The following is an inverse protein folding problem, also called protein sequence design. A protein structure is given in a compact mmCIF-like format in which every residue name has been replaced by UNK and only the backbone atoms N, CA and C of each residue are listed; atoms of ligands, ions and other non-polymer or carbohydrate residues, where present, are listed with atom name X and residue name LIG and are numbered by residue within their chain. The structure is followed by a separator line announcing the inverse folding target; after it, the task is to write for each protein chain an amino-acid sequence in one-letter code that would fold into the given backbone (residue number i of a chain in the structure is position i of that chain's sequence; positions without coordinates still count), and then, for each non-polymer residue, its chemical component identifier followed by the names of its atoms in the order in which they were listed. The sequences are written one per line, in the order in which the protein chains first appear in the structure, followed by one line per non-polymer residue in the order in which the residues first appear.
data_IF_799094084697
#
_entry.id   IF_799094084697
#
_cell.length_a   1.000
_cell.length_b   1.000
_cell.length_c   1.000
_cell.angle_alpha   90.00
_cell.angle_beta   90.00
_cell.angle_gamma   90.00
#
_symmetry.space_group_name_H-M   'P 1'
#
loop_
_entity.id
_entity.type
_entity.pdbx_description
1 polymer ?
#
# COMPACT_ATOMS: atom_id res chain seq x y z
N UNK A 1 -25.91 11.64 -11.27
CA UNK A 1 -24.58 12.39 -10.46
C UNK A 1 -24.16 12.03 -9.07
N UNK A 2 -23.37 11.41 -8.86
CA UNK A 2 -23.57 10.36 -7.49
C UNK A 2 -22.31 11.00 -6.59
N UNK A 3 -22.61 12.13 -6.07
CA UNK A 3 -22.03 12.66 -5.39
C UNK A 3 -21.83 12.07 -3.91
N UNK A 4 -20.85 11.59 -3.24
CA UNK A 4 -20.40 11.14 -2.14
C UNK A 4 -21.16 12.49 -1.31
N UNK A 5 -21.96 11.35 -0.06
CA UNK A 5 -22.44 12.17 0.61
C UNK A 5 -21.54 13.42 1.59
N UNK A 6 -21.65 14.79 1.73
CA UNK A 6 -21.04 15.68 2.10
C UNK A 6 -20.29 15.18 3.42
N UNK A 7 -21.03 14.78 4.22
CA UNK A 7 -20.68 14.22 5.06
C UNK A 7 -19.28 13.29 5.05
N UNK A 8 -18.80 12.66 4.48
CA UNK A 8 -18.33 11.72 4.30
C UNK A 8 -16.94 12.21 3.78
N UNK A 9 -16.83 13.30 2.55
CA UNK A 9 -15.54 14.03 2.33
C UNK A 9 -14.43 15.12 3.40
N UNK A 10 -16.12 15.27 4.36
CA UNK A 10 -15.55 16.01 5.38
C UNK A 10 -14.71 15.05 6.49
N UNK A 11 -15.05 14.31 6.91
CA UNK A 11 -14.89 13.21 7.61
C UNK A 11 -13.18 12.79 7.08
N UNK A 12 -13.05 12.32 6.08
CA UNK A 12 -11.80 12.06 5.30
C UNK A 12 -10.97 13.40 5.24
N UNK A 13 -11.56 14.31 4.79
CA UNK A 13 -10.82 15.21 5.18
C UNK A 13 -10.12 15.66 6.08
N UNK A 14 -10.68 15.68 6.97
CA UNK A 14 -10.13 15.83 8.98
C UNK A 14 -9.41 15.12 9.35
N UNK A 15 -9.44 13.60 8.74
CA UNK A 15 -8.60 12.39 9.26
C UNK A 15 -7.11 12.76 8.18
N UNK A 16 -7.12 12.68 7.00
CA UNK A 16 -6.42 13.77 6.48
C UNK A 16 -5.20 14.59 7.07
N UNK A 17 -5.88 15.80 7.34
CA UNK A 17 -5.23 17.17 8.10
C UNK A 17 -4.79 16.17 9.24
N UNK A 18 -5.11 15.35 10.33
CA UNK A 18 -4.88 14.72 11.60
C UNK A 18 -3.73 14.27 11.46
N UNK A 19 -3.58 12.97 10.40
CA UNK A 19 -2.06 12.53 10.13
C UNK A 19 -1.23 13.32 9.39
N UNK A 20 -1.82 14.52 8.53
CA UNK A 20 -0.68 15.01 8.10
C UNK A 20 -0.02 16.08 8.91
N UNK A 21 -0.66 16.64 10.20
CA UNK A 21 -0.46 17.27 11.62
C UNK A 21 1.02 16.68 11.75
N UNK A 22 0.49 15.52 12.53
CA UNK A 22 0.82 14.34 13.15
C UNK A 22 2.02 14.03 12.45
N UNK A 23 2.16 13.63 10.78
CA UNK A 23 3.49 13.52 10.34
C UNK A 23 4.51 14.69 10.00
N UNK A 24 3.95 15.58 9.97
CA UNK A 24 4.98 16.89 9.58
C UNK A 24 5.51 17.11 11.29
N UNK A 25 4.66 17.01 12.58
CA UNK A 25 5.14 17.24 13.90
C UNK A 25 6.26 16.31 14.02
N UNK A 26 6.23 14.73 13.74
CA UNK A 26 6.78 13.65 13.65
C UNK A 26 8.39 13.73 13.34
N UNK A 27 8.31 14.18 11.96
CA UNK A 27 9.17 14.67 11.69
C UNK A 27 10.52 15.31 11.36
N UNK A 28 10.10 16.78 12.44
CA UNK A 28 10.89 17.66 13.30
C UNK A 28 11.19 16.79 14.95
N UNK A 29 10.35 15.40 14.95
CA UNK A 29 10.27 14.81 16.57
C UNK A 29 9.20 16.23 17.53
N UNK A 30 8.40 14.34 18.00
CA UNK A 30 7.35 14.76 18.78
C UNK A 30 7.69 14.47 20.20
N UNK A 31 7.81 15.83 21.37
CA UNK A 31 7.71 14.65 22.51
C UNK A 31 7.28 13.49 23.30
N UNK A 32 7.76 13.43 24.35
CA UNK A 32 7.16 11.91 24.65
C UNK A 32 7.67 11.32 26.01
N UNK A 33 7.12 10.03 26.23
CA UNK A 33 8.52 9.63 27.60
C UNK A 33 8.13 8.44 27.27
N UNK A 34 9.53 7.16 27.25
CA UNK A 34 9.39 6.00 27.34
C UNK A 34 9.27 5.57 28.48
N UNK A 35 8.40 4.56 28.83
CA UNK A 35 8.31 4.02 30.12
C UNK A 35 8.69 2.36 30.23
N UNK A 36 9.86 2.13 30.35
CA UNK A 36 10.72 0.99 30.27
C UNK A 36 11.32 0.45 31.89
N UNK A 37 11.38 -0.75 32.13
CA UNK A 37 12.23 -1.09 33.50
C UNK A 37 11.72 -0.35 34.90
N UNK A 38 10.55 0.35 34.92
CA UNK A 38 10.55 0.97 36.14
C UNK A 38 10.86 2.25 35.91
N UNK A 39 11.88 2.80 35.23
CA UNK A 39 12.09 4.01 34.91
C UNK A 39 11.27 4.86 33.09
N UNK A 40 11.01 6.18 33.68
CA UNK A 40 10.53 7.32 32.89
C UNK A 40 11.41 8.38 32.21
N UNK A 41 11.73 7.73 30.97
CA UNK A 41 12.90 8.73 30.37
C UNK A 41 11.93 8.88 29.18
N UNK A 42 12.21 10.66 29.39
CA UNK A 42 12.04 12.07 28.73
C UNK A 42 13.04 11.66 27.28
N UNK A 43 11.97 11.74 26.21
CA UNK A 43 12.26 11.34 24.87
C UNK A 43 11.54 11.85 23.78
N UNK A 44 11.72 11.64 22.55
CA UNK A 44 11.19 12.68 21.49
C UNK A 44 10.53 11.00 20.33
N UNK A 45 9.79 10.85 19.99
CA UNK A 45 10.07 10.23 18.64
C UNK A 45 10.12 10.72 16.84
N UNK A 46 10.55 10.10 16.12
CA UNK A 46 11.16 10.58 15.03
C UNK A 46 9.83 9.59 14.19
N UNK A 47 9.62 10.24 12.96
CA UNK A 47 9.30 9.48 11.50
C UNK A 47 10.14 10.14 10.63
N UNK A 48 11.17 8.48 9.93
CA UNK A 48 12.09 9.18 8.84
C UNK A 48 11.37 9.72 7.40
N UNK A 49 12.01 10.42 6.95
CA UNK A 49 12.00 10.97 5.42
C UNK A 49 11.11 10.22 4.48
N UNK A 50 11.44 8.94 4.57
CA UNK A 50 11.18 8.05 3.49
C UNK A 50 9.85 7.26 4.26
N UNK A 51 9.32 7.38 5.87
CA UNK A 51 7.87 6.89 6.02
C UNK A 51 8.22 5.59 6.22
N UNK A 52 9.47 4.62 6.49
CA UNK A 52 10.03 3.11 6.83
C UNK A 52 10.22 3.17 8.56
N UNK A 53 10.50 4.02 8.95
CA UNK A 53 11.07 3.61 10.66
C UNK A 53 10.60 5.16 11.51
N UNK A 54 10.23 4.43 12.47
CA UNK A 54 10.07 5.26 13.73
C UNK A 54 11.34 5.56 14.67
N UNK A 55 11.83 6.16 15.42
CA UNK A 55 12.30 6.22 16.09
C UNK A 55 12.17 6.68 17.42
N UNK A 56 12.71 6.44 18.39
CA UNK A 56 12.78 7.26 19.59
C UNK A 56 13.80 7.19 20.42
N UNK A 57 14.20 8.68 20.75
CA UNK A 57 15.47 8.59 21.24
C UNK A 57 15.35 9.46 22.98
N UNK A 58 16.19 9.23 23.67
CA UNK A 58 16.17 10.46 24.68
C UNK A 58 16.49 11.60 24.22
N UNK A 59 15.92 12.64 25.27
CA UNK A 59 16.51 14.00 25.03
C UNK A 59 17.81 14.42 25.13
N UNK A 60 17.77 14.15 26.73
CA UNK A 60 18.99 13.99 27.90
C UNK A 60 20.49 13.32 27.54
N UNK A 61 20.42 12.19 26.84
CA UNK A 61 20.84 11.96 27.16
C UNK A 61 21.12 10.47 25.78
N UNK A 62 21.45 11.10 24.45
CA UNK A 62 21.11 10.30 23.24
C UNK A 62 21.69 8.58 23.17
N UNK A 63 23.04 8.89 23.96
CA UNK A 63 23.28 7.53 24.13
C UNK A 63 22.71 6.19 24.94
N UNK A 64 21.70 6.64 26.07
CA UNK A 64 21.10 6.07 26.75
C UNK A 64 20.13 5.46 26.17
N UNK A 65 19.17 5.58 25.45
CA UNK A 65 18.30 5.12 24.59
C UNK A 65 17.70 5.78 22.98
N UNK A 66 18.10 4.14 22.71
CA UNK A 66 17.76 4.75 21.12
C UNK A 66 16.74 3.81 20.82
N UNK A 67 15.13 3.78 20.00
CA UNK A 67 14.48 2.31 19.71
C UNK A 67 14.72 3.03 18.19
N UNK A 68 14.86 1.98 17.77
CA UNK A 68 14.91 2.19 16.30
C UNK A 68 13.77 0.74 15.51
N UNK A 69 12.40 1.24 15.06
CA UNK A 69 11.48 0.02 14.54
C UNK A 69 11.08 0.84 13.51
N UNK A 70 11.27 -0.58 12.31
CA UNK A 70 11.05 -0.30 10.80
C UNK A 70 9.25 -0.43 11.37
N UNK A 71 8.85 0.38 10.49
CA UNK A 71 7.53 0.77 10.65
C UNK A 71 6.11 -0.36 9.97
N UNK A 72 7.23 -1.36 8.84
CA UNK A 72 6.73 -2.17 8.50
C UNK A 72 6.59 -3.72 9.51
N UNK A 73 7.67 -3.41 10.91
CA UNK A 73 7.99 -4.50 11.75
C UNK A 73 6.89 -4.23 12.84
N UNK A 74 6.29 -3.17 12.59
CA UNK A 74 5.21 -2.62 13.79
C UNK A 74 3.84 -4.14 13.57
N UNK A 75 3.33 -4.88 14.55
CA UNK A 75 2.43 -5.53 14.41
C UNK A 75 1.16 -5.27 15.26
N UNK A 76 1.22 -4.31 16.07
CA UNK A 76 -0.03 -3.88 16.85
C UNK A 76 0.46 -3.08 17.66
N UNK A 77 -0.42 -1.58 17.79
CA UNK A 77 -0.51 -0.67 18.92
C UNK A 77 -1.82 -0.20 19.40
N UNK A 78 -1.78 -0.76 21.22
CA UNK A 78 -2.69 -0.60 22.16
C UNK A 78 -2.57 0.95 22.46
N UNK A 79 -3.34 1.12 23.40
CA UNK A 79 -4.16 2.52 24.20
C UNK A 79 -5.14 1.98 25.18
N UNK A 80 -4.78 2.82 26.64
CA UNK A 80 -5.89 2.23 27.46
C UNK A 80 -7.02 2.53 27.03
N UNK A 81 -7.34 3.78 26.85
CA UNK A 81 -9.03 3.80 26.42
C UNK A 81 -9.59 2.62 25.60
N UNK A 82 -8.80 2.13 24.63
CA UNK A 82 -9.53 1.28 23.64
C UNK A 82 -9.06 -0.62 23.86
N UNK A 83 -8.28 -0.23 24.90
CA UNK A 83 -7.67 -1.82 25.26
C UNK A 83 -7.57 -2.42 26.42
N UNK A 84 -7.56 -1.01 27.42
CA UNK A 84 -8.25 -1.50 28.97
C UNK A 84 -6.60 -1.50 29.43
N UNK A 85 -6.17 -1.41 30.62
CA UNK A 85 -5.07 -1.79 31.52
C UNK A 85 -4.11 -2.91 31.44
N UNK A 86 -4.75 -4.05 31.05
CA UNK A 86 -4.88 -5.15 31.62
C UNK A 86 -3.77 -5.74 29.72
N UNK A 87 -3.68 -4.87 28.75
CA UNK A 87 -2.74 -5.02 27.82
C UNK A 87 -1.44 -4.28 28.04
N UNK A 88 -1.04 -3.54 28.83
CA UNK A 88 0.50 -3.38 29.67
C UNK A 88 0.81 -4.04 30.61
N UNK A 89 2.21 -3.81 30.37
CA UNK A 89 3.00 -4.26 31.96
C UNK A 89 2.75 -3.63 32.98
N UNK A 90 2.50 -4.54 34.19
CA UNK A 90 1.76 -3.49 35.21
C UNK A 90 2.74 -2.92 36.13
N UNK A 91 4.18 -2.81 35.80
CA UNK A 91 5.29 -1.69 35.89
C UNK A 91 4.76 -0.55 35.28
N UNK A 92 4.73 -0.27 33.82
CA UNK A 92 4.22 1.07 33.52
C UNK A 92 2.87 1.16 34.31
N UNK A 93 1.72 0.58 34.21
CA UNK A 93 0.23 0.76 34.75
C UNK A 93 1.03 1.51 36.38
N UNK A 94 1.75 1.18 36.97
CA UNK A 94 1.83 1.34 38.47
C UNK A 94 2.42 2.69 38.40
N UNK A 95 3.18 3.21 37.40
CA UNK A 95 4.05 4.50 37.17
C UNK A 95 3.23 5.44 36.66
N UNK A 96 1.82 5.52 36.37
CA UNK A 96 1.35 6.35 35.66
C UNK A 96 -0.32 7.40 37.05
N UNK A 97 -0.32 7.84 36.69
CA UNK A 97 -1.62 8.84 37.25
C UNK A 97 -2.86 8.81 36.68
N UNK A 98 -3.71 8.53 36.55
CA UNK A 98 -5.36 7.81 36.41
C UNK A 98 -5.53 8.79 35.17
N UNK A 99 -4.95 10.12 35.04
CA UNK A 99 -5.08 10.66 33.99
C UNK A 99 -4.23 10.54 33.16
N UNK A 100 -2.66 10.57 33.17
CA UNK A 100 -2.11 9.79 32.23
C UNK A 100 -2.18 8.53 31.63
N UNK A 101 -2.76 7.48 32.16
CA UNK A 101 -3.29 6.13 31.74
C UNK A 101 -3.52 6.17 30.28
N UNK A 102 -4.46 7.84 30.39
CA UNK A 102 -5.16 7.94 28.61
C UNK A 102 -4.54 8.40 27.89
N UNK A 103 -3.41 8.93 28.13
CA UNK A 103 -2.68 9.03 27.26
C UNK A 103 -1.27 8.10 26.86
N UNK A 104 -1.37 6.72 27.56
CA UNK A 104 -0.50 5.84 27.17
C UNK A 104 -0.59 4.75 25.93
N UNK A 105 0.46 4.50 25.10
CA UNK A 105 0.34 3.91 24.19
C UNK A 105 1.28 2.65 24.24
N UNK A 106 1.18 1.51 23.60
CA UNK A 106 2.21 0.31 23.73
C UNK A 106 2.47 0.44 22.15
N UNK A 107 3.68 0.14 21.72
CA UNK A 107 3.78 -0.08 20.41
C UNK A 107 4.69 -1.74 20.13
N UNK A 108 3.87 -2.77 19.99
CA UNK A 108 4.08 -4.53 19.73
C UNK A 108 4.93 -4.71 18.74
N UNK A 109 6.22 -4.74 17.76
CA UNK A 109 7.20 -4.73 16.93
C UNK A 109 7.65 -5.92 17.05
N UNK A 110 7.75 -6.65 15.58
CA UNK A 110 8.73 -7.75 15.11
C UNK A 110 10.07 -6.76 14.41
N UNK A 111 11.39 -6.79 14.83
CA UNK A 111 12.84 -6.17 14.88
C UNK A 111 13.20 -7.29 13.17
N UNK A 112 14.58 -6.14 12.85
CA UNK A 112 15.23 -6.76 11.94
C UNK A 112 15.42 -8.33 11.84
N UNK A 113 16.20 -8.98 13.09
CA UNK A 113 16.49 -10.11 13.73
C UNK A 113 15.23 -11.40 14.13
N UNK A 114 14.39 -10.97 13.61
CA UNK A 114 12.54 -11.54 13.97
C UNK A 114 12.10 -11.24 15.31
N UNK A 115 12.90 -10.63 16.45
CA UNK A 115 12.94 -10.59 17.82
C UNK A 115 11.88 -9.76 17.56
N UNK A 116 10.80 -10.17 18.65
CA UNK A 116 9.84 -9.68 19.35
C UNK A 116 9.80 -8.31 20.44
N UNK A 117 9.89 -7.30 20.24
CA UNK A 117 9.57 -6.04 20.75
C UNK A 117 8.64 -5.54 21.39
N UNK A 118 8.71 -4.75 22.67
CA UNK A 118 7.81 -4.00 22.82
C UNK A 118 8.37 -2.47 23.52
N UNK A 119 7.54 -1.80 23.27
CA UNK A 119 7.65 -0.40 24.27
C UNK A 119 6.63 0.46 24.30
N UNK A 120 6.31 1.00 25.62
CA UNK A 120 5.44 1.94 26.05
C UNK A 120 6.16 4.00 25.91
N UNK A 121 5.02 3.88 25.36
CA UNK A 121 4.93 5.16 24.99
C UNK A 121 4.17 6.31 25.78
N UNK A 122 4.26 7.19 26.88
CA UNK A 122 3.57 8.29 27.27
C UNK A 122 3.28 9.19 26.42
N UNK A 123 2.14 9.88 25.95
CA UNK A 123 2.23 11.11 24.94
C UNK A 123 1.96 12.44 25.60
N UNK A 124 1.80 13.63 25.18
CA UNK A 124 2.32 14.97 26.01
C UNK A 124 0.11 15.23 26.26
N UNK A 125 -0.48 14.71 25.18
CA UNK A 125 -1.43 14.93 24.93
C UNK A 125 -2.77 13.98 24.58
N UNK A 126 -3.94 14.11 24.43
CA UNK A 126 -4.57 12.85 23.73
C UNK A 126 -4.82 13.23 22.72
N UNK A 127 -4.73 14.57 22.04
CA UNK A 127 -4.77 14.67 20.73
C UNK A 127 -2.97 14.31 19.91
N UNK A 128 -2.21 14.26 20.46
CA UNK A 128 -0.92 13.59 20.25
C UNK A 128 -1.19 12.52 20.25
N UNK A 129 -1.50 11.32 21.08
CA UNK A 129 -2.02 10.05 20.80
C UNK A 129 -2.66 9.35 19.97
N UNK A 130 -3.88 10.55 19.91
CA UNK A 130 -4.78 9.94 18.55
C UNK A 130 -3.98 9.78 17.39
N UNK A 131 -3.15 11.16 17.50
CA UNK A 131 -2.78 11.60 16.11
C UNK A 131 -1.84 10.58 15.72
N UNK A 132 -0.50 10.22 16.52
CA UNK A 132 0.02 9.00 16.67
C UNK A 132 -0.39 7.52 16.05
N UNK A 133 -1.56 7.22 16.46
CA UNK A 133 -2.19 6.24 16.24
C UNK A 133 -2.54 5.29 15.19
N UNK A 134 -3.38 6.52 14.57
CA UNK A 134 -4.11 6.94 13.39
C UNK A 134 -3.33 7.61 12.32
N UNK A 135 -2.20 7.94 12.27
CA UNK A 135 -0.66 8.06 11.51
C UNK A 135 -0.17 6.66 11.52
N UNK A 136 -0.08 6.19 12.53
CA UNK A 136 0.24 4.24 12.43
C UNK A 136 0.02 3.28 11.89
N UNK A 137 -1.29 3.59 12.41
CA UNK A 137 -2.24 3.00 11.54
C UNK A 137 -2.48 2.79 9.83
N UNK A 138 -1.93 4.28 9.47
CA UNK A 138 -1.87 4.45 7.98
C UNK A 138 -0.81 4.17 7.28
N UNK A 139 0.48 4.43 8.13
CA UNK A 139 1.61 3.77 7.76
C UNK A 139 2.05 2.68 7.70
N UNK A 140 1.71 1.57 8.82
CA UNK A 140 1.80 -0.02 8.78
C UNK A 140 1.08 -0.61 7.65
N UNK A 141 -0.13 0.06 7.24
CA UNK A 141 -0.84 -0.41 6.26
C UNK A 141 -0.32 -0.41 4.61
N UNK A 142 0.60 0.96 4.45
CA UNK A 142 0.94 1.51 3.31
C UNK A 142 2.34 0.58 3.64
N UNK A 143 3.28 0.59 4.92
CA UNK A 143 4.74 0.03 4.50
C UNK A 143 4.74 -1.62 4.05
N UNK A 144 3.73 -2.55 4.64
CA UNK A 144 3.61 -3.76 4.45
C UNK A 144 3.15 -3.74 2.83
N UNK A 145 2.49 -3.28 2.84
CA UNK A 145 2.29 -3.38 0.65
C UNK A 145 3.75 -3.18 0.18
N UNK A 146 4.17 -2.31 0.14
CA UNK A 146 5.67 -1.61 -0.42
C UNK A 146 6.69 -3.25 -0.39
N UNK A 147 6.33 -3.97 1.15
CA UNK A 147 7.48 -5.33 1.51
C UNK A 147 6.92 -6.13 0.38
N UNK A 148 5.68 -6.42 0.77
CA UNK A 148 5.08 -7.34 -0.35
C UNK A 148 5.47 -7.58 -1.70
N UNK A 149 5.55 -6.15 -2.41
CA UNK A 149 5.84 -6.61 -3.21
C UNK A 149 7.30 -6.50 -4.15
N UNK A 150 8.31 -6.16 -3.29
CA UNK A 150 9.24 -6.53 -2.94
C UNK A 150 10.17 -8.02 -3.40
N UNK A 151 9.35 -8.99 -2.01
CA UNK A 151 9.75 -9.98 -2.35
C UNK A 151 9.32 -10.77 -3.74
N UNK A 152 8.04 -10.55 -4.19
CA UNK A 152 7.34 -11.31 -5.21
C UNK A 152 8.87 -11.10 -6.60
N UNK A 153 9.23 -10.23 -6.86
CA UNK A 153 10.46 -9.92 -7.71
C UNK A 153 11.80 -10.77 -8.06
N UNK A 154 11.93 -11.34 -6.88
CA UNK A 154 13.34 -12.89 -6.94
C UNK A 154 13.24 -14.21 -6.95
N UNK A 155 11.71 -14.50 -7.33
CA UNK A 155 11.81 -16.22 -7.09
C UNK A 155 11.97 -16.48 -8.33
N UNK A 156 12.54 -15.96 -9.54
CA UNK A 156 12.56 -16.33 -11.11
C UNK A 156 13.88 -17.00 -11.76
N UNK A 157 14.99 -16.52 -10.97
CA UNK A 157 16.44 -16.95 -11.53
C UNK A 157 16.64 -18.29 -10.59
N UNK A 158 17.12 -19.07 -11.27
CA UNK A 158 17.96 -20.41 -10.81
C UNK A 158 17.44 -21.43 -10.75
N UNK A 159 16.51 -21.98 -12.11
CA UNK A 159 16.32 -23.36 -12.30
C UNK A 159 17.70 -23.92 -13.17
N UNK A 160 19.02 -23.16 -13.21
CA UNK A 160 19.59 -24.04 -13.82
C UNK A 160 19.96 -25.42 -13.53
N UNK A 161 19.01 -26.40 -14.53
CA UNK A 161 19.62 -27.69 -14.59
C UNK A 161 21.00 -27.90 -15.02
N UNK A 162 21.82 -28.81 -13.72
CA UNK A 162 23.15 -29.06 -13.46
C UNK A 162 22.94 -30.68 -14.54
N UNK A 163 23.02 -30.07 -15.43
CA UNK A 163 23.64 -31.06 -16.24
C UNK A 163 24.89 -32.18 -15.72
N UNK A 164 24.75 -33.17 -15.47
CA UNK A 164 25.97 -34.59 -15.33
C UNK A 164 27.08 -34.40 -16.07
N UNK A 165 27.88 -34.77 -15.93
CA UNK A 165 29.39 -34.77 -16.52
C UNK A 165 28.83 -36.59 -17.56
N UNK A 166 28.65 -36.60 -18.57
CA UNK A 166 28.96 -37.73 -19.73
C UNK A 166 30.29 -37.38 -20.34
N UNK A 167 30.86 -38.84 -20.24
CA UNK A 167 32.35 -38.61 -20.99
C UNK A 167 32.08 -39.36 -22.23
N UNK A 168 32.95 -38.56 -23.16
CA UNK A 168 33.88 -39.31 -24.43
C UNK A 168 32.91 -39.34 -25.80
N UNK A 169 33.34 -38.35 -26.50
CA UNK A 169 32.94 -39.05 -28.04
C UNK A 169 33.11 -38.04 -28.97
N UNK A 170 34.54 -37.35 -29.89
CA UNK A 170 34.82 -37.23 -30.97
C UNK A 170 34.15 -38.15 -32.07
N UNK A 171 34.13 -37.42 -33.49
CA UNK A 171 33.94 -36.59 -34.22
C UNK A 171 32.30 -35.92 -35.45
N UNK A 172 32.67 -35.15 -35.53
CA UNK A 172 31.66 -34.54 -36.87
C UNK A 172 31.22 -33.78 -37.45
N UNK A 173 31.55 -32.74 -38.27
CA UNK A 173 31.36 -31.36 -38.47
C UNK A 173 29.87 -31.15 -39.25
N UNK A 174 29.22 -30.42 -39.19
CA UNK A 174 27.97 -30.29 -40.14
C UNK A 174 27.81 -28.65 -39.35
N UNK A 175 27.87 -27.72 -40.15
CA UNK A 175 27.55 -25.86 -39.59
C UNK A 175 26.03 -25.71 -38.94
N UNK A 176 25.68 -25.42 -38.19
CA UNK A 176 24.34 -24.96 -38.34
C UNK A 176 23.74 -23.35 -39.00
N UNK A 177 22.38 -22.98 -39.59
CA UNK A 177 22.49 -22.05 -40.21
C UNK A 177 21.98 -21.26 -39.23
N UNK A 178 22.45 -19.84 -39.25
CA UNK A 178 22.11 -18.91 -38.31
C UNK A 178 20.78 -18.35 -38.30
N UNK A 179 19.87 -18.89 -37.29
CA UNK A 179 19.30 -18.49 -36.66
C UNK A 179 18.59 -17.17 -35.70
N UNK A 180 18.08 -16.30 -35.89
CA UNK A 180 18.07 -14.99 -35.31
C UNK A 180 17.93 -15.21 -33.40
N UNK A 181 18.97 -14.22 -33.22
CA UNK A 181 18.45 -13.73 -32.02
C UNK A 181 16.78 -13.20 -31.75
N UNK A 182 16.68 -14.32 -30.69
CA UNK A 182 14.73 -14.00 -30.56
C UNK A 182 15.02 -12.64 -29.23
N UNK A 183 14.84 -11.92 -29.70
CA UNK A 183 14.55 -10.42 -28.70
C UNK A 183 14.27 -10.58 -27.87
N UNK A 184 15.09 -10.66 -26.44
CA UNK A 184 14.68 -10.51 -25.09
C UNK A 184 13.43 -10.31 -24.50
N UNK A 185 12.36 -10.96 -24.21
CA UNK A 185 11.15 -10.64 -24.19
C UNK A 185 11.48 -9.75 -22.41
N UNK A 186 11.25 -7.95 -22.55
CA UNK A 186 11.68 -6.85 -21.59
C UNK A 186 10.23 -7.40 -20.67
N UNK A 187 10.68 -8.45 -18.82
CA UNK A 187 9.88 -8.15 -18.03
C UNK A 187 9.33 -6.55 -18.18
N UNK A 188 7.83 -6.62 -18.22
CA UNK A 188 7.18 -5.41 -18.12
C UNK A 188 7.41 -5.08 -16.83
N UNK A 189 7.87 -4.06 -16.16
CA UNK A 189 8.01 -3.68 -14.68
C UNK A 189 6.63 -3.96 -14.12
N UNK A 190 6.52 -4.72 -13.44
CA UNK A 190 5.57 -4.82 -12.27
C UNK A 190 5.68 -2.84 -11.27
N UNK A 191 4.40 -2.75 -11.74
CA UNK A 191 4.07 -1.21 -11.25
C UNK A 191 4.24 -1.21 -9.43
N UNK A 192 5.17 -0.83 -8.82
CA UNK A 192 5.61 -0.97 -7.22
C UNK A 192 4.88 0.48 -7.39
N UNK A 193 3.58 -0.31 -6.32
CA UNK A 193 3.06 1.06 -5.50
C UNK A 193 3.50 1.80 -4.41
N UNK A 194 4.41 2.52 -4.50
CA UNK A 194 4.80 3.65 -3.37
C UNK A 194 4.29 4.16 -1.97
N UNK A 195 4.60 3.51 -1.06
CA UNK A 195 4.07 4.44 0.22
C UNK A 195 3.85 5.43 0.12
N UNK A 196 4.93 6.64 -0.61
CA UNK A 196 3.55 7.57 -1.58
C UNK A 196 2.74 7.58 -2.01
N UNK A 197 2.76 6.91 -2.94
CA UNK A 197 1.34 6.91 -3.97
C UNK A 197 0.32 6.19 -2.91
N UNK A 198 0.43 5.31 -2.08
CA UNK A 198 -0.57 4.69 -0.99
C UNK A 198 -1.39 5.82 0.12
N UNK A 199 -0.52 6.76 0.42
CA UNK A 199 -0.36 7.96 1.07
C UNK A 199 -1.34 9.08 0.25
N UNK A 200 -1.17 9.43 -0.74
CA UNK A 200 -1.68 10.22 -1.57
C UNK A 200 -2.84 9.49 -2.16
N UNK A 201 -3.15 8.09 -2.38
CA UNK A 201 -4.73 7.63 -2.95
C UNK A 201 -5.78 7.71 -1.63
N UNK A 202 -5.03 7.58 -0.46
CA UNK A 202 -6.12 8.25 0.63
C UNK A 202 -5.91 9.80 1.25
N UNK A 203 -5.57 10.78 0.30
CA UNK A 203 -5.04 12.00 0.25
C UNK A 203 -4.46 12.74 1.68
N UNK A 204 -3.59 11.73 2.02
CA UNK A 204 -2.20 12.30 3.05
C UNK A 204 -1.44 13.00 1.92
N UNK A 205 -1.16 14.26 2.60
CA UNK A 205 -0.33 15.38 1.60
C UNK A 205 0.73 15.94 2.48
N UNK A 206 0.96 14.99 3.50
CA UNK A 206 2.15 15.60 4.53
C UNK A 206 3.30 15.26 4.03
N UNK A 207 4.16 14.70 2.93
CA UNK A 207 5.20 14.62 2.19
C UNK A 207 5.48 15.45 0.76
N UNK A 208 4.48 15.95 0.91
CA UNK A 208 4.20 17.38 -0.47
C UNK A 208 5.05 18.41 -0.02
N UNK A 209 6.59 18.46 0.13
CA UNK A 209 6.89 19.43 0.91
C UNK A 209 6.80 20.76 -0.28
N UNK A 210 6.37 21.51 -0.05
CA UNK A 210 6.71 22.94 -0.27
C UNK A 210 7.14 23.34 -1.82
N UNK A 211 6.90 22.38 -2.96
CA UNK A 211 7.07 22.89 -3.95
C UNK A 211 5.98 23.88 -4.71
N UNK A 212 6.52 25.06 -4.92
CA UNK A 212 5.55 25.96 -5.80
C UNK A 212 4.25 25.58 -6.19
N UNK A 213 3.29 25.71 -5.59
CA UNK A 213 1.80 25.79 -6.36
C UNK A 213 1.63 24.93 -7.50
N UNK A 214 1.75 23.37 -7.48
CA UNK A 214 1.41 22.50 -8.02
C UNK A 214 0.34 21.40 -6.91
N UNK A 215 -0.59 22.39 -6.39
CA UNK A 215 -1.66 21.20 -5.96
C UNK A 215 -3.07 21.52 -7.09
N UNK A 216 -2.53 21.42 -7.94
CA UNK A 216 -3.87 20.70 -9.25
C UNK A 216 -3.91 19.36 -8.95
N UNK A 217 -5.52 18.89 -8.27
CA UNK A 217 -5.90 17.68 -8.83
C UNK A 217 -4.99 16.49 -8.65
N UNK A 218 -4.59 15.64 -7.98
CA UNK A 218 -3.76 14.78 -8.84
C UNK A 218 -4.29 14.02 -9.83
N UNK A 219 -4.09 14.15 -11.24
CA UNK A 219 -4.63 13.75 -11.83
C UNK A 219 -4.03 11.88 -11.90
N UNK A 220 -4.23 10.48 -12.37
CA UNK A 220 -3.61 9.92 -12.43
C UNK A 220 -2.97 10.80 -14.01
N UNK A 221 -2.07 11.15 -14.00
CA UNK A 221 -0.80 12.05 -14.77
C UNK A 221 -1.74 11.94 -16.31
N UNK A 222 -2.39 13.51 -16.52
CA UNK A 222 -3.68 13.40 -17.28
C UNK A 222 -3.46 13.24 -18.45
N UNK A 223 -3.89 11.81 -18.92
CA UNK A 223 -3.49 10.68 -19.84
C UNK A 223 -3.19 11.35 -20.73
N UNK A 224 -1.59 11.86 -21.30
CA UNK A 224 -1.64 12.85 -22.43
C UNK A 224 -2.68 12.67 -23.54
N UNK A 225 -3.37 13.13 -24.10
CA UNK A 225 -4.84 12.93 -24.88
C UNK A 225 -4.27 12.63 -26.28
N UNK A 226 -2.66 12.73 -26.35
CA UNK A 226 -2.07 12.07 -27.42
C UNK A 226 -1.56 10.71 -27.17
N UNK A 227 -1.35 10.48 -25.61
CA UNK A 227 -0.62 9.06 -25.35
C UNK A 227 -1.96 8.11 -24.96
N UNK A 228 -3.93 8.43 -25.18
CA UNK A 228 -4.37 7.66 -25.03
C UNK A 228 -4.21 6.23 -26.25
N UNK A 229 -3.98 6.43 -27.72
CA UNK A 229 -4.28 6.07 -28.52
C UNK A 229 -3.48 4.73 -28.63
N UNK A 230 -1.89 4.97 -27.94
CA UNK A 230 -1.08 4.47 -28.09
C UNK A 230 -1.04 3.47 -26.94
N UNK A 231 -1.60 4.29 -25.83
CA UNK A 231 -1.87 3.51 -24.62
C UNK A 231 -2.72 2.27 -24.58
N UNK A 232 -3.89 2.62 -25.05
CA UNK A 232 -5.01 1.58 -25.01
C UNK A 232 -5.04 0.46 -26.54
N UNK A 233 -3.88 1.36 -27.30
CA UNK A 233 -3.74 -0.39 -28.27
C UNK A 233 -3.32 -1.48 -27.44
N UNK A 234 -1.54 -0.78 -26.65
CA UNK A 234 -1.38 -1.92 -25.83
C UNK A 234 -1.89 -3.14 -25.31
N UNK A 235 -3.33 -2.90 -25.44
CA UNK A 235 -4.22 -3.68 -24.49
C UNK A 235 -5.00 -4.30 -25.38
N UNK A 236 -4.73 -4.67 -26.94
CA UNK A 236 -5.28 -5.57 -27.45
C UNK A 236 -6.41 -4.59 -28.34
N UNK A 237 -6.62 -3.43 -28.24
CA UNK A 237 -7.98 -2.98 -28.50
C UNK A 237 -7.15 -1.72 -30.09
N UNK A 238 -8.12 -1.22 -30.69
CA UNK A 238 -7.98 -0.60 -31.60
C UNK A 238 -8.31 0.77 -31.76
N UNK A 239 -8.30 1.67 -30.84
CA UNK A 239 -8.82 2.52 -30.51
C UNK A 239 -8.57 3.71 -31.65
N UNK A 240 -9.60 4.43 -32.48
CA UNK A 240 -9.54 5.60 -33.37
C UNK A 240 -10.03 7.01 -32.62
N UNK A 241 -9.85 7.26 -31.29
CA UNK A 241 -9.17 8.23 -30.62
C UNK A 241 -9.66 8.08 -28.83
N UNK A 242 -9.75 8.93 -28.07
CA UNK A 242 -9.87 8.96 -26.76
C UNK A 242 -10.91 8.04 -25.89
N UNK A 243 -11.94 8.47 -26.79
CA UNK A 243 -13.59 8.25 -26.58
C UNK A 243 -13.91 6.84 -27.49
N UNK A 244 -13.52 6.54 -28.28
CA UNK A 244 -14.14 5.26 -29.31
C UNK A 244 -12.92 4.51 -29.60
N UNK A 245 -12.95 3.07 -29.00
CA UNK A 245 -12.08 2.52 -29.68
C UNK A 245 -13.13 0.96 -29.87
N UNK A 246 -12.05 0.37 -30.43
CA UNK A 246 -13.22 -1.41 -31.20
C UNK A 246 -12.18 -2.84 -30.72
N UNK A 247 -12.78 -4.08 -30.33
CA UNK A 247 -11.65 -4.94 -30.18
C UNK A 247 -10.87 -5.13 -31.33
N UNK A 248 -9.53 -5.81 -31.13
CA UNK A 248 -8.92 -6.38 -32.42
C UNK A 248 -9.89 -7.75 -32.53
N UNK A 249 -10.50 -7.71 -33.78
CA UNK A 249 -11.01 -8.93 -34.35
C UNK A 249 -9.98 -9.50 -35.16
N UNK A 250 -9.22 -10.79 -34.44
CA UNK A 250 -8.40 -11.70 -35.51
C UNK A 250 -9.18 -12.22 -36.08
N UNK A 251 -9.44 -12.24 -37.55
CA UNK A 251 -10.10 -12.82 -38.50
C UNK A 251 -10.59 -14.32 -38.65
N UNK A 252 -9.89 -15.22 -37.57
CA UNK A 252 -9.89 -16.60 -37.81
C UNK A 252 -10.44 -17.28 -35.98
N UNK A 253 -9.93 -16.07 -34.88
CA UNK A 253 -10.58 -16.23 -33.52
C UNK A 253 -10.71 -16.05 -33.03
N UNK A 254 -11.81 -16.39 -31.65
CA UNK A 254 -12.76 -15.70 -30.86
C UNK A 254 -12.03 -14.80 -30.24
N UNK A 255 -12.76 -13.23 -30.06
CA UNK A 255 -12.61 -12.02 -29.79
C UNK A 255 -12.29 -12.61 -28.42
N UNK A 256 -10.62 -11.90 -28.96
CA UNK A 256 -9.58 -11.63 -27.67
C UNK A 256 -9.77 -10.79 -26.57
N UNK A 257 -10.23 -10.70 -25.14
CA UNK A 257 -10.89 -10.37 -24.39
C UNK A 257 -10.00 -9.71 -22.87
N UNK A 258 -9.39 -8.78 -22.83
CA UNK A 258 -8.84 -8.06 -21.42
C UNK A 258 -9.87 -9.14 -20.40
N UNK A 259 -9.26 -9.47 -19.20
CA UNK A 259 -9.89 -10.14 -18.42
C UNK A 259 -9.38 -9.62 -17.17
N UNK A 260 -10.24 -8.43 -16.65
CA UNK A 260 -10.26 -7.70 -15.03
C UNK A 260 -10.40 -8.96 -13.95
N UNK A 261 -9.45 -8.95 -13.01
CA UNK A 261 -10.01 -9.80 -11.82
C UNK A 261 -9.67 -9.24 -10.72
N UNK A 262 -10.69 -8.98 -10.07
CA UNK A 262 -10.59 -8.15 -8.90
C UNK A 262 -10.57 -8.86 -7.48
N UNK A 263 -10.09 -9.05 -6.49
CA UNK A 263 -10.08 -9.86 -4.71
C UNK A 263 -9.76 -8.63 -3.84
N UNK A 264 -10.47 -8.98 -2.85
CA UNK A 264 -10.12 -7.94 -1.76
C UNK A 264 -8.92 -9.25 -0.53
N UNK A 265 -7.92 -8.40 -0.68
CA UNK A 265 -6.85 -9.16 -0.13
C UNK A 265 -7.16 -8.65 1.25
N UNK A 266 -7.15 -7.75 2.01
CA UNK A 266 -7.63 -7.35 3.05
C UNK A 266 -8.33 -6.25 3.67
N UNK A 267 -9.08 -5.88 4.89
CA UNK A 267 -9.61 -4.83 5.33
C UNK A 267 -8.71 -4.23 6.63
N UNK A 268 -8.49 -3.03 6.57
CA UNK A 268 -8.49 -2.21 8.18
C UNK A 268 -9.13 -1.31 8.26
N UNK A 269 -9.05 -0.50 9.41
CA UNK A 269 -9.93 0.53 10.05
C UNK A 269 -9.38 1.34 9.95
N UNK A 270 -9.67 2.46 9.76
CA UNK A 270 -8.58 3.95 9.15
C UNK A 270 -9.61 5.50 9.36
N UNK A 271 -9.55 6.40 10.05
CA UNK A 271 -10.73 7.11 10.56
C UNK A 271 -12.36 6.77 10.15
N UNK A 272 -12.43 5.84 11.27
CA UNK A 272 -13.37 5.31 11.42
C UNK A 272 -14.52 5.19 10.14
N UNK A 273 -13.57 4.06 9.39
CA UNK A 273 -13.73 3.73 8.05
C UNK A 273 -13.52 2.45 7.46
N UNK A 274 -13.92 1.68 7.37
CA UNK A 274 -13.26 0.22 6.27
C UNK A 274 -12.84 0.43 5.16
N UNK A 275 -11.21 -0.04 5.05
CA UNK A 275 -10.79 0.56 3.85
C UNK A 275 -10.39 -0.99 3.51
N UNK A 276 -10.52 -1.16 2.29
CA UNK A 276 -10.31 -2.59 1.22
C UNK A 276 -9.40 -2.68 0.41
N UNK A 277 -8.75 -3.47 0.73
CA UNK A 277 -7.19 -3.32 -0.55
C UNK A 277 -7.57 -4.31 -1.30
N UNK A 278 -7.90 -4.02 -2.72
CA UNK A 278 -8.28 -4.71 -3.48
C UNK A 278 -7.12 -4.75 -4.33
N UNK A 279 -6.80 -6.10 -4.65
CA UNK A 279 -5.86 -6.57 -5.54
C UNK A 279 -6.77 -6.66 -7.17
N UNK A 280 -5.92 -6.24 -8.23
CA UNK A 280 -6.69 -6.23 -9.07
C UNK A 280 -5.60 -6.60 -10.73
N UNK A 281 -5.75 -7.77 -10.69
CA UNK A 281 -5.35 -8.13 -12.47
C UNK A 281 -5.97 -7.84 -13.61
N UNK A 282 -5.10 -7.31 -14.12
CA UNK A 282 -5.85 -7.38 -15.52
C UNK A 282 -4.74 -7.98 -16.56
N UNK A 283 -5.63 -9.04 -17.24
CA UNK A 283 -4.81 -9.99 -18.00
C UNK A 283 -5.12 -9.56 -19.35
N UNK A 284 -4.31 -9.82 -20.90
CA UNK A 284 -4.51 -9.81 -21.91
C UNK A 284 -4.19 -10.87 -22.56
N UNK A 285 -4.87 -11.88 -23.23
CA UNK A 285 -4.69 -12.79 -23.92
C UNK A 285 -3.61 -12.69 -25.42
N UNK A 286 -2.75 -13.99 -25.66
CA UNK A 286 -1.80 -14.35 -25.98
C UNK A 286 -1.61 -13.21 -27.20
N UNK A 287 -1.88 -12.14 -27.82
CA UNK A 287 -1.69 -11.40 -28.99
C UNK A 287 -1.42 -9.88 -28.32
N UNK A 288 -0.72 -9.35 -26.97
CA UNK A 288 -0.41 -8.27 -26.85
C UNK A 288 0.97 -8.72 -25.97
N UNK A 289 1.81 -7.46 -26.43
CA UNK A 289 3.07 -7.86 -25.82
C UNK A 289 3.21 -7.36 -24.17
N UNK A 290 1.99 -6.76 -23.77
CA UNK A 290 1.55 -6.62 -22.04
C UNK A 290 1.42 -7.99 -21.43
N UNK A 291 1.78 -8.94 -20.95
CA UNK A 291 0.89 -10.56 -20.70
C UNK A 291 0.36 -10.03 -19.20
N UNK A 292 0.31 -9.27 -18.14
CA UNK A 292 0.06 -9.12 -17.28
C UNK A 292 0.19 -8.18 -16.40
N UNK A 293 -0.82 -7.14 -16.07
CA UNK A 293 -0.71 -5.54 -14.90
C UNK A 293 -1.24 -6.31 -13.67
N UNK A 294 -1.00 -6.17 -13.08
CA UNK A 294 -1.28 -5.98 -11.23
C UNK A 294 -0.65 -5.43 -10.47
N UNK A 295 -1.78 -4.54 -9.58
CA UNK A 295 -1.78 -3.51 -8.49
C UNK A 295 -2.71 -3.85 -7.79
N UNK A 296 -2.55 -2.79 -6.24
CA UNK A 296 -3.45 -2.82 -5.04
C UNK A 296 -3.77 -1.65 -5.51
N UNK A 297 -5.07 -1.45 -4.88
CA UNK A 297 -5.78 -0.25 -4.70
C UNK A 297 -6.86 -0.04 -3.70
N UNK A 298 -6.51 0.94 -2.58
CA UNK A 298 -7.16 0.89 -1.69
C UNK A 298 -8.57 1.32 -2.23
N UNK A 299 -9.54 0.78 -1.57
CA UNK A 299 -11.09 1.32 -1.89
C UNK A 299 -11.94 1.42 -0.24
N UNK A 300 -13.02 2.54 -0.74
CA UNK A 300 -14.28 2.68 0.53
C UNK A 300 -15.04 1.22 -0.62
N UNK A 301 -16.16 0.79 0.33
CA UNK A 301 -17.41 0.31 -0.36
C UNK A 301 -18.18 1.46 -0.73
N UNK A 302 -18.59 2.74 -0.57
CA UNK A 302 -18.53 3.39 -1.20
C UNK A 302 -18.32 3.76 -2.57
N UNK A 303 -16.63 3.40 -2.94
CA UNK A 303 -16.25 3.73 -4.08
C UNK A 303 -16.07 2.50 -4.79
N UNK A 304 -16.43 1.08 -4.39
CA UNK A 304 -16.58 0.20 -4.94
C UNK A 304 -17.91 0.43 -5.57
N UNK A 305 -18.94 0.61 -4.94
CA UNK A 305 -20.50 0.70 -5.48
C UNK A 305 -20.56 1.66 -6.66
N UNK A 306 -19.75 3.21 -6.35
CA UNK A 306 -20.43 4.07 -7.49
C UNK A 306 -19.59 3.99 -8.57
N UNK A 307 -18.25 3.37 -8.35
CA UNK A 307 -17.45 3.46 -9.77
C UNK A 307 -17.67 2.15 -10.56
N UNK A 308 -17.64 1.17 -9.86
CA UNK A 308 -17.85 -0.49 -10.31
C UNK A 308 -19.36 -1.40 -10.50
N UNK A 309 -19.54 -1.57 -9.26
CA UNK A 309 -20.99 -1.94 -8.99
C UNK A 309 -21.92 -1.68 -9.34
N UNK A 310 -22.21 0.00 -9.18
CA UNK A 310 -23.69 0.39 -9.96
C UNK A 310 -23.32 0.53 -11.57
N UNK A 311 -22.39 0.92 -11.66
CA UNK A 311 -21.29 1.02 -13.38
C UNK A 311 -22.14 -0.13 -13.88
N UNK A 312 -21.63 -1.28 -13.40
CA UNK A 312 -22.22 -2.92 -14.15
C UNK A 312 -23.34 -2.99 -14.28
N UNK A 313 -24.11 -2.90 -13.11
CA UNK A 313 -25.68 -2.48 -13.04
C UNK A 313 -26.15 -2.10 -13.83
N UNK A 314 -26.08 -1.46 -14.00
CA UNK A 314 -26.06 0.08 -15.30
C UNK A 314 -26.30 -0.68 -16.37
N UNK A 315 -24.98 -1.31 -16.90
CA UNK A 315 -24.25 -1.57 -18.18
C UNK A 315 -25.41 -3.40 -18.23
N UNK A 316 -25.51 -3.89 -17.56
CA UNK A 316 -26.11 -5.19 -17.26
C UNK A 316 -27.37 -5.15 -17.69
N UNK A 317 -28.19 -4.26 -16.98
CA UNK A 317 -29.63 -4.00 -16.73
C UNK A 317 -30.12 -5.49 -16.06
N UNK A 318 -31.79 -5.90 -16.79
CA UNK A 318 -32.30 -6.98 -16.50
C UNK A 318 -31.06 -8.23 -16.06
N UNK A 319 -29.99 -8.58 -16.96
CA UNK A 319 -29.23 -9.75 -17.04
C UNK A 319 -28.49 -9.65 -15.84
N UNK A 320 -27.98 -8.48 -15.26
CA UNK A 320 -27.28 -8.15 -13.45
C UNK A 320 -27.62 -9.44 -12.41
N UNK A 321 -29.02 -9.93 -12.85
CA UNK A 321 -29.83 -10.74 -11.34
C UNK A 321 -29.17 -12.24 -12.34
N UNK A 322 -28.88 -12.45 -13.39
CA UNK A 322 -28.76 -13.82 -13.91
C UNK A 322 -27.16 -13.78 -13.56
N UNK A 323 -26.20 -13.07 -13.93
CA UNK A 323 -25.09 -12.93 -13.68
C UNK A 323 -24.48 -13.42 -12.31
N UNK A 324 -25.32 -12.41 -11.24
CA UNK A 324 -25.34 -12.10 -9.88
C UNK A 324 -25.82 -12.55 -8.56
N UNK A 325 -26.31 -14.01 -9.27
CA UNK A 325 -27.53 -14.39 -8.42
C UNK A 325 -26.90 -15.39 -7.15
N UNK A 326 -27.30 -15.26 -6.20
CA UNK A 326 -26.66 -15.49 -4.94
C UNK A 326 -25.87 -14.84 -4.57
N UNK A 327 -24.61 -13.83 -4.73
CA UNK A 327 -24.02 -12.69 -4.45
C UNK A 327 -24.30 -11.94 -3.71
N UNK A 328 -23.92 -11.44 -2.51
CA UNK A 328 -24.23 -10.12 -1.74
C UNK A 328 -23.55 -9.02 -1.75
N UNK A 329 -23.05 -7.78 -1.88
CA UNK A 329 -22.70 -6.98 -2.00
C UNK A 329 -23.16 -5.83 -1.31
#
# INVERSE_FOLDING_TARGET
QNSEPPDVQVEVAQLQDMVNKCLKAALKGCPCSVLQNGERVSSRYFVDEALEKVTVASFNSPTKLEIVVPISGIQDIFCVPEDGEAAFPAEAISMLQQSEKDLLLMVVFQGLQREYGKFSLLMDSKEGRDGFMEAMRVLCVASRFNAEQSSSSSGRQGGAVRSGPAPGGKPGGVAPPAGGKAADSSAIPRQQVSVRFFMRSIGIKALQQNGPEHSKKCPLPELIRDGVVPYISAFGYRPSDDMHWELLRAENTAAVRPTISLRVRQHFEAAKHTWYIVETTLRMDKTGNVPRLDWLAPRRLAHMRAHLHDRIKEILGDSYGRHFAGTNF
#
